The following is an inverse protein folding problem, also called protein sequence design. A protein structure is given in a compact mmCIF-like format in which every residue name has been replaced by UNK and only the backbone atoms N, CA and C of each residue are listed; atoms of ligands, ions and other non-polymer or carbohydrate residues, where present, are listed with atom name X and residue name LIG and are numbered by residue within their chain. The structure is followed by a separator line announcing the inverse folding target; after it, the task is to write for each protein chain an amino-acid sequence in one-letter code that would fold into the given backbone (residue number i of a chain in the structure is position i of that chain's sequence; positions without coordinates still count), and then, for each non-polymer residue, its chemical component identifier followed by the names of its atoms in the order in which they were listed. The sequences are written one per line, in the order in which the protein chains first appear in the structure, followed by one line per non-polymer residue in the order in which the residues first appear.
data_IF_156333039593
#
_entry.id   IF_156333039593
#
_cell.length_a   1.000
_cell.length_b   1.000
_cell.length_c   1.000
_cell.angle_alpha   90.00
_cell.angle_beta   90.00
_cell.angle_gamma   90.00
#
_symmetry.space_group_name_H-M   'P 1'
#
loop_
_entity.id
_entity.type
_entity.pdbx_description
1 polymer ?
#
# COMPACT_ATOMS: atom_id res chain seq x y z
N UNK A 1 -9.85 9.45 -18.89
CA UNK A 1 -8.35 8.51 -19.27
C UNK A 1 -7.77 9.84 -20.15
N UNK A 2 -6.90 10.26 -19.69
CA UNK A 2 -5.57 10.99 -20.70
C UNK A 2 -4.90 10.44 -21.37
N UNK A 3 -4.81 10.99 -23.07
CA UNK A 3 -4.08 9.97 -24.16
C UNK A 3 -2.78 10.03 -23.53
N UNK A 4 -2.11 9.25 -23.69
CA UNK A 4 -0.26 8.88 -23.75
C UNK A 4 0.08 8.10 -24.51
N UNK A 5 -0.49 7.66 -25.83
CA UNK A 5 0.54 7.56 -27.29
C UNK A 5 1.79 7.80 -27.29
N UNK A 6 1.81 9.11 -27.37
CA UNK A 6 3.32 10.22 -27.92
C UNK A 6 3.48 10.19 -26.56
N UNK A 7 3.68 9.41 -25.31
CA UNK A 7 4.45 9.91 -24.29
C UNK A 7 5.99 8.43 -24.61
N UNK A 8 7.27 8.59 -24.37
CA UNK A 8 8.01 7.49 -23.89
C UNK A 8 7.94 6.87 -22.96
N UNK A 9 8.14 5.42 -22.96
CA UNK A 9 8.63 4.72 -21.84
C UNK A 9 9.61 5.12 -20.95
N UNK A 10 9.48 5.24 -19.48
CA UNK A 10 10.21 5.61 -18.43
C UNK A 10 10.47 4.62 -17.37
N UNK A 11 11.38 4.33 -16.62
CA UNK A 11 11.45 3.50 -15.34
C UNK A 11 10.66 4.65 -14.62
N UNK A 12 9.59 4.28 -13.48
CA UNK A 12 8.49 5.05 -12.80
C UNK A 12 8.77 4.07 -11.33
N UNK A 13 9.28 5.22 -10.39
CA UNK A 13 9.04 4.01 -8.88
C UNK A 13 8.10 5.19 -8.26
N UNK A 14 6.89 4.99 -7.38
CA UNK A 14 6.67 5.53 -6.64
C UNK A 14 6.20 4.50 -5.02
N UNK A 15 6.47 5.21 -3.77
CA UNK A 15 6.78 4.88 -2.33
C UNK A 15 5.53 5.25 -1.60
N UNK A 16 4.53 4.95 -1.44
CA UNK A 16 3.34 5.63 -0.57
C UNK A 16 3.43 4.43 0.86
N UNK A 17 2.75 5.05 1.97
CA UNK A 17 2.24 5.03 3.15
C UNK A 17 0.69 4.53 3.34
N UNK A 18 0.88 4.21 4.49
CA UNK A 18 -0.36 4.25 5.46
C UNK A 18 0.03 4.12 6.89
N UNK A 19 -1.00 4.32 7.63
CA UNK A 19 -0.16 4.50 9.22
C UNK A 19 -1.76 3.53 9.63
N UNK A 20 -1.59 2.39 10.43
CA UNK A 20 -2.58 1.69 10.95
C UNK A 20 -2.64 2.04 12.20
N UNK A 21 -3.15 2.68 13.37
CA UNK A 21 -2.65 3.31 14.90
C UNK A 21 -4.06 1.66 15.52
N UNK A 22 -3.54 0.57 16.32
CA UNK A 22 -4.10 -0.49 17.19
C UNK A 22 -4.36 0.45 18.46
N UNK A 23 -5.64 0.07 19.28
CA UNK A 23 -6.48 0.30 20.35
C UNK A 23 -5.35 0.14 21.71
N UNK A 24 -4.67 -0.89 21.53
CA UNK A 24 -3.83 -1.42 22.48
C UNK A 24 -2.34 -2.10 22.32
N UNK A 25 -1.26 -2.24 23.52
CA UNK A 25 -0.21 -2.81 23.07
C UNK A 25 -0.35 -4.75 22.91
N UNK A 26 -1.67 -5.10 23.27
CA UNK A 26 -1.86 -6.09 23.39
C UNK A 26 -1.93 -6.85 21.74
N UNK A 27 -2.88 -5.84 20.94
CA UNK A 27 -3.02 -5.87 19.59
C UNK A 27 -1.41 -6.05 19.15
N UNK A 28 -0.72 -5.12 19.49
CA UNK A 28 0.90 -5.16 19.26
C UNK A 28 1.30 -6.62 19.31
N UNK A 29 1.30 -7.04 20.37
CA UNK A 29 1.99 -8.18 21.43
C UNK A 29 1.53 -9.25 20.23
N UNK A 30 -0.23 -9.62 19.88
CA UNK A 30 -0.39 -10.61 19.27
C UNK A 30 -0.39 -10.66 17.71
N UNK A 31 0.20 -9.28 17.15
CA UNK A 31 0.85 -9.55 16.05
C UNK A 31 1.89 -10.03 15.58
N UNK A 32 3.13 -9.58 17.01
CA UNK A 32 4.28 -9.76 16.51
C UNK A 32 4.61 -11.66 16.73
N UNK A 33 3.61 -12.09 18.36
CA UNK A 33 3.81 -13.40 18.43
C UNK A 33 2.73 -14.19 17.44
N UNK A 34 2.13 -13.81 16.45
CA UNK A 34 1.14 -14.44 15.55
C UNK A 34 -0.01 -15.20 16.34
N UNK A 35 -0.05 -14.41 17.33
CA UNK A 35 -1.82 -15.20 18.32
C UNK A 35 -3.11 -14.26 17.69
N UNK A 36 -2.74 -13.42 16.74
CA UNK A 36 -4.82 -13.29 15.83
C UNK A 36 -5.33 -14.33 15.24
N UNK A 37 -6.47 -14.40 16.05
CA UNK A 37 -7.12 -15.63 15.44
C UNK A 37 -7.83 -15.57 14.01
N UNK A 38 -7.23 -14.78 13.44
CA UNK A 38 -7.68 -15.14 11.59
C UNK A 38 -6.22 -15.23 11.22
N UNK A 39 -4.89 -15.30 11.76
CA UNK A 39 -3.25 -15.60 11.30
C UNK A 39 -2.71 -14.79 11.10
N UNK A 40 -1.21 -14.74 10.00
CA UNK A 40 -0.61 -13.98 10.16
C UNK A 40 -1.04 -12.39 9.51
N UNK A 41 -0.78 -11.75 10.46
CA UNK A 41 -1.49 -10.34 9.79
C UNK A 41 -0.72 -9.84 8.55
N UNK A 42 0.68 -9.84 9.00
CA UNK A 42 1.94 -9.17 7.99
C UNK A 42 1.56 -9.97 6.32
N UNK A 43 1.73 -11.25 6.77
CA UNK A 43 1.34 -12.18 5.47
C UNK A 43 0.64 -12.26 4.61
N UNK A 44 -0.86 -12.07 5.14
CA UNK A 44 -1.76 -12.14 4.61
C UNK A 44 -2.26 -10.76 4.12
N UNK A 45 -1.62 -9.40 5.01
CA UNK A 45 -1.80 -8.06 4.04
C UNK A 45 -0.90 -7.60 3.35
N UNK A 46 0.26 -8.64 2.80
CA UNK A 46 0.93 -8.37 2.07
C UNK A 46 0.08 -8.72 0.98
N UNK A 47 -0.04 -10.00 0.92
CA UNK A 47 -1.02 -11.25 -0.24
C UNK A 47 -1.88 -9.64 -0.56
N UNK A 48 -2.91 -9.55 0.21
CA UNK A 48 -3.89 -8.88 -0.03
C UNK A 48 -3.15 -7.43 -0.73
N UNK A 49 -2.47 -6.46 -0.23
CA UNK A 49 -1.52 -5.51 -1.21
C UNK A 49 -1.07 -5.98 -2.48
N UNK A 50 -0.70 -6.99 -2.98
CA UNK A 50 -0.06 -7.68 -3.93
C UNK A 50 -1.53 -7.67 -5.35
N UNK A 51 -1.99 -7.87 -4.48
CA UNK A 51 -3.85 -8.22 -5.35
C UNK A 51 -4.24 -7.03 -5.22
N UNK A 52 -3.75 -5.89 -4.45
CA UNK A 52 -5.38 -4.70 -5.08
C UNK A 52 -4.40 -3.62 -5.86
N UNK A 53 -2.62 -3.68 -5.86
CA UNK A 53 -1.64 -2.83 -6.46
C UNK A 53 -1.98 -3.44 -8.11
N UNK A 54 -2.44 -4.75 -8.36
CA UNK A 54 -2.10 -5.34 -9.42
C UNK A 54 -3.95 -5.19 -10.45
N UNK A 55 -4.88 -5.22 -9.81
CA UNK A 55 -6.20 -4.49 -9.67
C UNK A 55 -6.53 -3.14 -9.48
N UNK A 56 -5.61 -2.35 -9.62
CA UNK A 56 -5.91 -0.50 -9.57
C UNK A 56 -6.32 -0.19 -10.87
N UNK A 57 -6.61 -0.75 -11.81
CA UNK A 57 -7.34 -0.03 -13.13
C UNK A 57 -8.48 0.15 -13.10
N UNK A 58 -8.81 -1.55 -12.64
CA UNK A 58 -10.23 -2.20 -12.26
C UNK A 58 -10.80 -1.51 -11.45
N UNK A 59 -10.53 -0.71 -10.19
CA UNK A 59 -11.05 0.28 -9.23
C UNK A 59 -11.17 1.95 -9.97
N UNK A 60 -10.28 1.98 -10.00
CA UNK A 60 -10.06 3.96 -10.47
C UNK A 60 -10.20 4.07 -11.93
N UNK A 61 -11.55 4.59 -12.30
CA UNK A 61 -12.06 4.85 -13.61
C UNK A 61 -11.11 5.10 -14.53
N UNK A 62 -10.16 6.19 -14.15
CA UNK A 62 -9.36 6.89 -15.29
C UNK A 62 -7.82 6.49 -15.02
N UNK A 63 -7.63 5.34 -14.59
CA UNK A 63 -6.31 4.81 -14.44
C UNK A 63 -6.45 3.84 -15.78
N UNK A 64 -4.64 4.30 -16.13
CA UNK A 64 -4.17 3.23 -17.30
C UNK A 64 -3.91 1.98 -16.96
N UNK A 65 -4.36 0.49 -17.18
CA UNK A 65 -3.91 -0.51 -17.21
C UNK A 65 -2.50 0.06 -17.45
N UNK A 66 -1.54 -0.88 -16.56
CA UNK A 66 0.00 -0.87 -16.54
C UNK A 66 0.42 -2.13 -16.15
N UNK A 67 1.95 -2.61 -16.52
CA UNK A 67 2.58 -4.02 -15.88
C UNK A 67 3.16 -3.28 -14.50
N UNK A 68 2.83 -4.19 -13.76
CA UNK A 68 3.72 -3.89 -12.79
C UNK A 68 4.82 -5.00 -12.46
N UNK A 69 5.60 -4.41 -12.43
CA UNK A 69 7.04 -5.17 -12.71
C UNK A 69 7.88 -5.60 -11.53
N UNK A 70 7.50 -4.67 -10.29
CA UNK A 70 8.27 -4.97 -9.12
C UNK A 70 6.92 -4.19 -8.09
N UNK A 71 6.99 -4.67 -7.10
CA UNK A 71 6.00 -4.63 -5.55
C UNK A 71 6.58 -5.50 -4.31
N UNK A 72 7.06 -4.09 -3.74
CA UNK A 72 7.56 -4.18 -1.87
C UNK A 72 6.20 -3.58 -1.08
N UNK A 73 6.49 -4.23 -0.45
CA UNK A 73 5.52 -3.64 1.47
C UNK A 73 6.37 -4.17 2.62
N UNK A 74 6.25 -2.62 3.16
CA UNK A 74 7.31 -3.25 4.49
C UNK A 74 6.53 -2.81 5.67
N UNK A 75 7.04 -3.15 6.55
CA UNK A 75 5.76 -2.75 8.31
C UNK A 75 6.76 -2.48 9.23
N UNK A 76 6.57 -0.95 9.67
CA UNK A 76 7.36 -0.71 10.83
C UNK A 76 6.71 -0.36 12.29
N UNK A 77 6.62 -1.02 13.10
CA UNK A 77 5.95 -0.89 14.34
C UNK A 77 6.40 0.23 15.10
N UNK A 78 5.84 1.38 15.76
CA UNK A 78 6.22 2.83 16.23
C UNK A 78 4.99 2.50 17.61
N UNK A 79 5.45 1.98 18.55
CA UNK A 79 4.39 1.76 19.29
C UNK A 79 3.56 1.54 19.69
N UNK A 80 2.14 2.10 19.04
CA UNK A 80 0.84 1.74 18.88
C UNK A 80 0.35 1.62 17.12
N UNK A 81 1.56 2.13 16.45
CA UNK A 81 0.95 2.61 15.13
C UNK A 81 2.40 1.68 14.31
N UNK A 82 1.49 1.06 13.08
CA UNK A 82 2.36 0.14 12.28
C UNK A 82 2.27 0.92 10.91
N UNK A 83 3.59 1.64 10.26
CA UNK A 83 3.67 1.59 9.59
C UNK A 83 3.62 1.29 8.40
N UNK A 84 2.90 1.19 7.57
CA UNK A 84 2.89 0.79 6.09
C UNK A 84 3.38 1.36 5.22
N UNK A 85 4.62 0.67 4.57
CA UNK A 85 5.47 1.68 3.18
C UNK A 85 5.29 0.63 1.92
N UNK A 86 4.55 0.80 0.97
CA UNK A 86 4.37 0.29 -0.34
C UNK A 86 5.52 0.96 -1.50
N UNK A 87 6.54 0.39 -2.28
CA UNK A 87 7.10 0.82 -3.21
C UNK A 87 6.47 -0.10 -4.23
N UNK A 88 6.48 0.46 -5.34
CA UNK A 88 5.66 0.22 -7.10
C UNK A 88 6.65 0.69 -7.93
N UNK A 89 7.02 -0.38 -9.12
CA UNK A 89 8.04 0.11 -9.69
C UNK A 89 7.38 -0.81 -11.15
N UNK A 90 7.14 0.11 -12.25
CA UNK A 90 7.40 -0.12 -13.70
C UNK A 90 8.34 0.60 -15.05
N UNK A 91 7.81 0.16 -16.37
CA UNK A 91 8.84 0.57 -17.44
C UNK A 91 7.83 1.15 -18.41
N UNK A 92 6.90 2.08 -18.12
CA UNK A 92 5.97 2.69 -18.74
C UNK A 92 5.57 4.29 -19.10
N UNK A 93 4.20 4.49 -19.87
CA UNK A 93 4.32 6.04 -20.23
C UNK A 93 3.03 6.86 -19.07
N UNK A 94 3.11 6.20 -18.29
CA UNK A 94 2.67 6.72 -17.22
C UNK A 94 3.07 6.02 -15.78
N UNK A 95 2.90 6.90 -14.66
CA UNK A 95 3.30 7.37 -13.25
C UNK A 95 2.83 5.75 -12.59
N UNK A 96 3.25 5.56 -11.44
CA UNK A 96 2.41 4.40 -10.98
C UNK A 96 1.81 4.72 -9.35
N UNK A 97 1.51 6.16 -8.95
CA UNK A 97 1.30 6.61 -7.60
C UNK A 97 0.05 5.74 -7.12
N UNK A 98 -0.93 5.64 -8.09
CA UNK A 98 -2.35 5.36 -7.51
C UNK A 98 -2.07 4.24 -7.18
N UNK A 99 -0.82 2.96 -7.70
CA UNK A 99 -1.36 1.78 -7.44
C UNK A 99 -0.47 1.45 -6.07
N UNK A 100 0.66 2.52 -6.07
CA UNK A 100 1.53 2.55 -4.74
C UNK A 100 0.42 2.86 -3.67
N UNK A 101 -0.18 3.99 -3.72
CA UNK A 101 -1.50 4.52 -2.54
C UNK A 101 -2.84 3.48 -2.77
N UNK A 102 -3.11 2.98 -3.82
CA UNK A 102 -3.90 2.25 -3.51
C UNK A 102 -3.77 0.35 -2.63
N UNK A 103 -2.55 0.05 -3.27
CA UNK A 103 -1.50 -0.60 -2.38
C UNK A 103 -1.62 -0.45 -0.76
N UNK A 104 -1.44 0.60 -0.27
CA UNK A 104 -1.22 0.55 1.44
C UNK A 104 -2.37 1.02 1.65
N UNK A 105 -3.55 1.59 0.95
CA UNK A 105 -5.10 1.40 1.73
C UNK A 105 -5.21 -0.01 1.48
N UNK A 106 -5.17 -0.77 0.82
CA UNK A 106 -5.56 -2.62 0.75
C UNK A 106 -5.22 -3.04 1.88
N UNK A 107 -3.41 -3.09 2.00
CA UNK A 107 -2.84 -3.27 3.13
C UNK A 107 -3.50 -2.91 4.14
N UNK A 108 -3.62 -1.76 4.68
CA UNK A 108 -4.35 -1.28 5.85
C UNK A 108 -5.56 -1.65 6.34
N UNK A 109 -6.50 -1.68 5.20
CA UNK A 109 -8.09 -2.19 5.49
C UNK A 109 -7.59 -4.23 5.37
N UNK A 110 -6.76 -4.69 5.12
CA UNK A 110 -7.02 -6.03 5.07
C UNK A 110 -6.35 -6.13 6.58
N UNK A 111 -5.29 -5.07 7.21
CA UNK A 111 -5.09 -5.26 8.14
C UNK A 111 -6.46 -4.83 9.69
N UNK A 112 -6.66 -3.71 9.35
CA UNK A 112 -8.37 -3.78 10.12
C UNK A 112 -9.52 -5.00 10.15
N UNK A 113 -9.52 -5.52 8.91
CA UNK A 113 -10.18 -6.72 8.77
C UNK A 113 -9.78 -7.99 9.63
N UNK A 114 -8.70 -8.30 9.74
CA UNK A 114 -7.97 -9.36 10.31
C UNK A 114 -7.84 -8.89 12.61
N UNK A 115 -7.72 -7.37 12.51
CA UNK A 115 -7.52 -7.66 13.97
C UNK A 115 -8.51 -6.53 14.21
N UNK A 116 -10.30 -6.43 13.62
CA UNK A 116 -11.36 -6.81 14.12
C UNK A 116 -11.80 -7.11 15.30
N UNK A 117 -11.44 -8.50 15.51
CA UNK A 117 -12.25 -9.66 16.33
C UNK A 117 -11.60 -9.09 17.81
N UNK A 118 -10.32 -8.74 17.65
CA UNK A 118 -9.41 -8.70 18.99
C UNK A 118 -9.38 -6.66 19.38
N UNK A 119 -9.20 -6.06 18.33
CA UNK A 119 -9.41 -5.12 18.67
C UNK A 119 -10.49 -3.87 17.81
N UNK A 120 -11.11 -3.06 18.71
CA UNK A 120 -11.93 -2.20 18.24
C UNK A 120 -11.87 -0.95 17.76
N UNK A 121 -10.78 0.01 18.07
CA UNK A 121 -10.48 1.38 18.31
C UNK A 121 -9.06 1.10 16.94
N UNK A 122 -9.37 0.67 15.93
CA UNK A 122 -7.95 0.16 14.96
C UNK A 122 -8.27 1.72 13.83
N UNK A 123 -7.52 2.63 13.33
CA UNK A 123 -7.79 3.85 12.78
C UNK A 123 -7.03 3.42 11.90
N UNK A 124 -7.14 4.10 10.18
CA UNK A 124 -6.48 3.98 9.48
C UNK A 124 -6.40 5.33 8.54
N UNK A 125 -4.95 6.25 8.97
CA UNK A 125 -4.94 7.09 8.42
C UNK A 125 -3.28 7.14 8.06
N UNK A 126 -3.58 8.54 7.25
CA UNK A 126 -2.24 8.93 7.03
C UNK A 126 -1.70 8.42 5.21
N UNK A 127 -2.94 7.66 4.66
CA UNK A 127 -2.72 7.19 3.49
C UNK A 127 -1.93 8.26 2.25
N UNK A 128 -1.12 8.33 2.45
CA UNK A 128 -0.22 9.33 1.24
C UNK A 128 0.91 8.57 0.27
N UNK A 129 0.83 9.26 -0.84
CA UNK A 129 2.33 9.26 -1.36
C UNK A 129 3.81 10.18 -0.72
N UNK A 130 4.73 9.42 -0.35
CA UNK A 130 6.28 9.43 0.40
C UNK A 130 7.04 9.79 -1.10
N UNK A 131 7.35 9.06 -2.42
CA UNK A 131 8.28 9.53 -3.47
C UNK A 131 7.55 9.22 -4.39
N UNK A 132 7.55 10.10 -5.96
CA UNK A 132 7.93 9.33 -6.78
C UNK A 132 8.91 9.64 -7.56
N UNK A 133 9.28 8.80 -8.61
CA UNK A 133 10.84 9.26 -9.57
C UNK A 133 9.98 8.87 -10.65
N UNK A 134 10.80 9.59 -11.71
CA UNK A 134 10.02 9.07 -13.40
C UNK A 134 9.38 9.60 -14.10
N UNK A 135 9.27 10.23 -15.26
CA UNK A 135 8.42 11.19 -16.19
C UNK A 135 9.18 12.65 -16.06
N UNK A 136 7.79 13.18 -16.06
CA UNK A 136 8.29 14.85 -16.09
C UNK A 136 8.69 15.48 -14.73
N UNK A 137 8.10 14.84 -13.73
CA UNK A 137 8.20 15.50 -12.69
C UNK A 137 8.62 14.39 -11.42
N UNK A 138 9.69 14.74 -10.05
CA UNK A 138 9.54 14.02 -9.46
C UNK A 138 9.04 14.62 -7.63
N UNK A 139 8.46 13.70 -7.09
CA UNK A 139 8.12 14.75 -5.78
C UNK A 139 8.96 13.34 -4.35
N UNK A 140 9.30 14.12 -3.86
CA UNK A 140 9.75 14.01 -2.29
C UNK A 140 8.94 14.90 -1.18
N UNK A 141 8.22 13.84 -0.59
CA UNK A 141 7.39 14.43 0.67
C UNK A 141 7.82 13.92 1.96
#
# INVERSE_FOLDING_TARGET
MVDITQKNNTHRTAIAQAIVKVGSQKTIDAIITKQVPKGDVFAMSRAAGFLGIKKTADLLPDCHPLPIEFAAIDYTIEGLQIKVQVTVKTFYKTGVEVEAMHGASIVALNMYDMLKPIDKAIEITHIKLLKKTGGKSDIEG
#
